data_IF_631079314728
#
_entry.id   IF_631079314728
#
_cell.length_a   1.000
_cell.length_b   1.000
_cell.length_c   1.000
_cell.angle_alpha   90.00
_cell.angle_beta   90.00
_cell.angle_gamma   90.00
#
_symmetry.space_group_name_H-M   'P 1'
#
loop_
_entity.id
_entity.type
_entity.pdbx_description
1 polymer ?
#
# COMPACT_ATOMS: atom_id res chain seq x y z
N UNK A 1 30.89 -38.50 -11.55
CA UNK A 1 30.81 -37.50 -10.39
C UNK A 1 29.28 -37.29 -10.40
N UNK A 2 28.65 -37.61 -9.54
CA UNK A 2 26.69 -37.38 -9.59
C UNK A 2 26.65 -35.15 -8.95
N UNK A 3 25.66 -34.74 -9.41
CA UNK A 3 24.09 -34.98 -9.67
C UNK A 3 23.60 -33.75 -9.99
N UNK A 4 22.36 -33.61 -9.18
CA UNK A 4 21.19 -33.33 -10.45
C UNK A 4 20.42 -31.99 -10.26
N UNK A 5 19.18 -32.36 -11.04
CA UNK A 5 18.10 -31.20 -10.92
C UNK A 5 17.76 -30.16 -12.29
N UNK A 6 17.15 -30.75 -12.98
CA UNK A 6 16.12 -29.84 -14.21
C UNK A 6 15.12 -30.44 -13.84
N UNK A 7 14.11 -29.73 -12.89
CA UNK A 7 12.42 -29.90 -13.32
C UNK A 7 11.74 -28.77 -13.56
N UNK A 8 11.66 -29.08 -15.05
CA UNK A 8 10.71 -28.56 -15.90
C UNK A 8 10.01 -29.19 -16.93
N UNK A 9 9.20 -30.29 -16.32
CA UNK A 9 8.05 -30.56 -17.54
C UNK A 9 6.85 -30.27 -17.92
N UNK A 10 7.33 -29.77 -19.46
CA UNK A 10 6.33 -28.64 -19.91
C UNK A 10 4.93 -29.51 -20.38
N UNK A 11 5.06 -31.21 -20.15
CA UNK A 11 3.91 -31.80 -20.26
C UNK A 11 2.82 -31.34 -19.16
N UNK A 12 3.55 -31.44 -17.34
CA UNK A 12 2.73 -31.48 -16.66
C UNK A 12 1.79 -29.97 -16.30
N UNK A 13 2.31 -29.05 -16.98
CA UNK A 13 1.42 -28.13 -16.67
C UNK A 13 0.75 -27.40 -17.56
N UNK A 14 0.77 -28.88 -18.60
CA UNK A 14 -0.90 -28.87 -19.71
C UNK A 14 -1.75 -29.70 -19.05
N UNK A 15 -1.80 -30.91 -18.41
CA UNK A 15 -2.49 -31.24 -17.89
C UNK A 15 -3.78 -31.32 -17.00
N UNK A 16 -2.74 -30.53 -15.77
CA UNK A 16 -3.75 -29.09 -14.69
C UNK A 16 -4.50 -28.24 -15.20
N UNK A 17 -4.94 -28.04 -16.38
CA UNK A 17 -5.92 -26.90 -17.25
C UNK A 17 -6.99 -28.08 -17.56
N UNK A 18 -7.48 -28.56 -17.21
CA UNK A 18 -8.52 -29.76 -17.41
C UNK A 18 -9.43 -30.06 -16.53
N UNK A 19 -9.23 -29.64 -15.24
CA UNK A 19 -10.29 -30.01 -14.04
C UNK A 19 -10.61 -28.45 -13.23
N UNK A 20 -11.06 -27.66 -13.83
CA UNK A 20 -12.21 -26.74 -14.03
C UNK A 20 -13.31 -26.80 -14.26
N UNK A 21 -14.67 -27.53 -13.31
CA UNK A 21 -15.56 -27.35 -13.44
C UNK A 21 -16.27 -26.13 -14.01
N UNK A 22 -17.65 -26.66 -14.90
CA UNK A 22 -18.23 -25.18 -14.84
C UNK A 22 -18.84 -25.22 -13.87
N UNK A 23 -18.63 -23.65 -12.93
CA UNK A 23 -19.73 -23.21 -12.36
C UNK A 23 -21.04 -22.23 -13.03
N UNK A 24 -21.91 -23.25 -12.87
CA UNK A 24 -23.07 -23.15 -12.86
C UNK A 24 -23.84 -21.36 -12.61
N UNK A 25 -23.65 -20.40 -13.60
CA UNK A 25 -24.02 -18.94 -12.51
C UNK A 25 -25.95 -19.32 -12.79
N UNK A 26 -25.99 -19.55 -11.40
CA UNK A 26 -27.44 -19.59 -11.11
C UNK A 26 -27.34 -19.21 -9.24
N UNK A 27 -27.72 -18.11 -9.36
CA UNK A 27 -28.35 -16.93 -7.76
C UNK A 27 -27.39 -16.71 -7.29
N UNK A 28 -27.20 -15.36 -7.96
CA UNK A 28 -26.53 -14.31 -7.22
C UNK A 28 -27.58 -13.04 -6.90
N UNK A 29 -28.76 -13.45 -6.22
CA UNK A 29 -29.95 -12.90 -5.81
C UNK A 29 -30.24 -13.05 -4.53
N UNK A 30 -29.12 -13.73 -3.25
CA UNK A 30 -29.24 -13.44 -1.85
C UNK A 30 -28.83 -11.76 -1.35
N UNK A 31 -29.06 -10.71 -1.32
CA UNK A 31 -29.11 -9.74 -0.95
C UNK A 31 -28.96 -10.22 0.67
N UNK A 32 -27.57 -9.86 1.20
CA UNK A 32 -27.56 -10.38 2.63
C UNK A 32 -28.49 -9.00 3.47
N UNK A 33 -29.49 -9.51 3.72
CA UNK A 33 -30.58 -8.83 4.69
C UNK A 33 -29.98 -8.47 5.76
N UNK A 34 -28.87 -8.17 6.27
CA UNK A 34 -28.28 -7.71 8.23
C UNK A 34 -27.90 -6.11 7.02
N UNK A 35 -28.98 -4.96 8.27
CA UNK A 35 -28.13 -3.49 8.04
C UNK A 35 -26.72 -3.92 8.02
N UNK A 36 -25.73 -3.25 7.44
CA UNK A 36 -24.73 -2.74 7.78
C UNK A 36 -24.42 -2.63 9.43
N UNK A 37 -23.45 -3.03 9.74
CA UNK A 37 -23.64 -2.71 11.44
C UNK A 37 -23.25 -1.70 11.62
N UNK A 38 -23.90 -0.99 12.69
CA UNK A 38 -23.86 0.47 13.12
C UNK A 38 -22.51 0.67 13.56
N UNK A 39 -22.08 1.81 13.00
CA UNK A 39 -20.54 2.44 13.15
C UNK A 39 -20.27 2.22 14.50
N UNK A 40 -19.01 1.77 14.96
CA UNK A 40 -18.41 2.18 15.87
C UNK A 40 -17.91 3.37 16.87
N UNK A 41 -17.41 4.06 15.50
CA UNK A 41 -17.55 5.29 15.76
C UNK A 41 -18.32 6.35 15.77
N UNK A 42 -17.50 7.29 16.54
CA UNK A 42 -19.21 8.21 17.11
C UNK A 42 -19.16 8.80 15.44
N UNK A 43 -20.38 9.67 15.69
CA UNK A 43 -20.59 10.42 14.17
C UNK A 43 -19.94 11.11 13.96
N UNK A 44 -19.01 11.70 13.22
CA UNK A 44 -17.66 12.03 12.67
C UNK A 44 -17.72 12.91 11.51
N UNK A 45 -18.56 14.09 11.24
CA UNK A 45 -18.32 14.93 9.56
C UNK A 45 -16.82 14.54 9.02
N UNK A 46 -16.57 13.91 8.00
CA UNK A 46 -15.33 13.29 7.19
C UNK A 46 -14.65 14.81 6.48
N UNK A 47 -15.66 15.60 6.03
CA UNK A 47 -15.45 16.66 5.54
C UNK A 47 -14.29 17.32 6.92
N UNK A 48 -14.88 17.53 7.78
CA UNK A 48 -14.44 18.45 8.96
C UNK A 48 -13.31 17.61 9.49
N UNK A 49 -13.37 16.09 9.80
CA UNK A 49 -12.00 16.07 10.41
C UNK A 49 -10.43 15.87 8.98
N UNK A 50 -11.15 15.86 7.71
CA UNK A 50 -9.75 15.72 6.62
C UNK A 50 -9.74 17.85 6.81
N UNK A 51 -10.45 18.44 6.78
CA UNK A 51 -10.08 19.47 7.19
C UNK A 51 -9.12 19.81 8.27
N UNK A 52 -9.75 19.48 9.42
CA UNK A 52 -8.67 19.52 10.53
C UNK A 52 -7.63 18.89 10.45
N UNK A 53 -7.46 17.82 10.20
CA UNK A 53 -6.03 17.14 9.68
C UNK A 53 -5.46 17.93 8.78
N UNK A 54 -5.68 18.02 7.90
CA UNK A 54 -5.08 19.28 6.41
C UNK A 54 -4.24 20.54 7.47
N UNK A 55 -5.39 21.15 7.64
CA UNK A 55 -4.60 22.31 8.80
C UNK A 55 -3.53 22.03 9.76
N UNK A 56 -3.77 21.03 10.53
CA UNK A 56 -2.80 20.26 11.53
C UNK A 56 -1.72 20.09 11.11
N UNK A 57 -1.22 19.50 9.55
CA UNK A 57 -0.45 19.21 8.73
C UNK A 57 0.30 20.62 9.05
N UNK A 58 -0.31 21.73 7.85
CA UNK A 58 0.47 23.16 7.12
C UNK A 58 0.91 23.46 8.53
N UNK A 59 0.28 23.53 9.55
CA UNK A 59 0.46 24.48 10.95
C UNK A 59 1.92 23.89 11.20
N UNK A 60 1.83 22.66 11.60
CA UNK A 60 3.38 21.62 12.05
C UNK A 60 4.67 22.29 11.19
N UNK A 61 4.22 22.39 9.63
CA UNK A 61 5.28 22.18 8.93
C UNK A 61 5.36 23.40 9.16
N UNK A 62 5.25 24.34 9.24
CA UNK A 62 5.08 26.13 9.47
C UNK A 62 5.78 26.64 10.17
N UNK A 63 5.35 26.08 11.84
CA UNK A 63 6.22 26.12 13.11
C UNK A 63 7.49 25.40 13.24
N UNK A 64 7.65 24.44 12.28
CA UNK A 64 8.88 23.46 12.30
C UNK A 64 10.00 24.51 11.49
N UNK A 65 9.48 25.12 10.13
CA UNK A 65 10.39 26.04 9.25
C UNK A 65 10.79 24.92 8.40
N UNK A 66 9.74 24.08 8.32
CA UNK A 66 10.44 23.14 7.08
C UNK A 66 9.69 23.50 5.96
N UNK A 67 10.55 23.09 4.91
CA UNK A 67 10.17 22.65 3.69
C UNK A 67 9.17 21.85 3.17
N UNK A 68 8.52 20.68 4.10
CA UNK A 68 8.05 20.29 3.25
C UNK A 68 7.90 18.70 4.45
N UNK A 69 7.23 17.66 4.23
CA UNK A 69 7.19 16.91 5.25
C UNK A 69 7.85 15.43 4.14
N UNK A 70 8.17 14.05 4.99
CA UNK A 70 8.58 12.83 4.35
C UNK A 70 7.49 11.83 5.13
N UNK A 71 7.05 10.92 4.04
CA UNK A 71 6.39 9.89 4.52
C UNK A 71 6.65 8.83 3.97
N UNK A 72 6.54 7.85 5.49
CA UNK A 72 6.77 5.97 4.55
C UNK A 72 6.05 6.04 3.85
N UNK A 73 6.54 5.23 2.89
CA UNK A 73 4.85 4.48 1.79
C UNK A 73 5.11 2.68 2.27
N UNK A 74 4.16 2.68 2.67
CA UNK A 74 3.90 1.13 3.05
C UNK A 74 2.99 0.16 1.66
N UNK A 75 2.43 1.02 0.90
CA UNK A 75 1.63 0.34 0.44
C UNK A 75 -0.16 0.35 0.70
N UNK A 76 -0.06 0.65 2.31
CA UNK A 76 -1.11 0.47 3.02
C UNK A 76 -1.78 1.34 3.07
N UNK A 77 -3.29 1.51 3.48
CA UNK A 77 -4.49 2.32 3.30
C UNK A 77 -3.90 3.86 4.22
N UNK A 78 -3.40 3.12 5.29
CA UNK A 78 -3.02 4.52 6.36
C UNK A 78 -1.71 5.83 6.02
N UNK A 79 -0.95 4.61 5.50
CA UNK A 79 0.21 5.64 4.56
C UNK A 79 -0.35 6.57 3.60
N UNK A 80 -0.89 5.71 2.81
CA UNK A 80 -1.92 6.40 1.50
C UNK A 80 -3.12 7.69 1.86
N UNK A 81 -3.41 7.59 2.97
CA UNK A 81 -3.99 8.42 3.66
C UNK A 81 -3.41 9.52 4.24
N UNK A 82 -2.32 9.06 4.74
CA UNK A 82 -1.47 10.15 5.57
C UNK A 82 -0.66 11.13 4.16
N UNK A 83 -0.50 10.40 2.69
CA UNK A 83 0.27 11.15 2.02
C UNK A 83 -0.70 12.35 1.06
N UNK A 84 -2.10 11.07 1.14
CA UNK A 84 -2.42 12.29 -0.05
C UNK A 84 -2.96 13.38 1.11
N UNK A 85 -3.50 13.23 2.69
CA UNK A 85 -3.32 14.72 3.08
C UNK A 85 -2.43 15.21 3.49
N UNK A 86 -1.28 15.22 3.31
CA UNK A 86 -0.46 15.72 3.58
C UNK A 86 0.00 16.56 1.99
N UNK A 87 -0.30 16.28 1.11
CA UNK A 87 -0.18 16.67 -0.71
C UNK A 87 -1.42 18.08 -0.14
N UNK A 88 -2.32 17.17 0.17
CA UNK A 88 -3.46 18.30 0.28
C UNK A 88 -3.20 19.61 1.21
N UNK A 89 -2.52 19.32 2.33
CA UNK A 89 -1.98 20.26 3.12
C UNK A 89 -1.09 21.35 2.45
N UNK A 90 -0.08 20.72 1.97
CA UNK A 90 1.49 21.25 1.70
C UNK A 90 1.57 21.29 0.12
N UNK A 91 1.19 20.71 -1.02
CA UNK A 91 1.14 20.87 -2.04
C UNK A 91 1.76 19.17 -2.28
N UNK A 92 2.32 18.72 -3.56
CA UNK A 92 2.82 17.51 -3.52
C UNK A 92 4.32 17.86 -3.90
N UNK A 93 4.52 18.98 -4.17
CA UNK A 93 6.53 19.31 -4.25
C UNK A 93 6.97 19.29 -3.05
N UNK A 94 5.62 19.53 -1.58
CA UNK A 94 6.43 19.62 -0.56
C UNK A 94 6.64 18.28 0.37
N UNK A 95 6.58 17.17 -0.24
CA UNK A 95 5.77 15.91 -0.06
C UNK A 95 6.72 14.75 -0.34
N UNK A 96 7.77 14.36 0.54
CA UNK A 96 8.57 13.17 0.06
C UNK A 96 8.32 11.70 0.44
N UNK A 97 8.10 10.63 -0.43
CA UNK A 97 7.94 9.33 -0.03
C UNK A 97 9.11 9.21 0.13
N UNK A 98 8.72 7.62 1.08
CA UNK A 98 10.26 6.90 1.63
C UNK A 98 9.66 5.25 1.58
N UNK A 99 10.13 4.60 0.16
CA UNK A 99 9.83 3.40 0.45
C UNK A 99 10.88 2.12 1.44
N UNK A 100 10.54 0.96 1.75
CA UNK A 100 11.14 0.56 2.99
C UNK A 100 10.89 -0.97 3.17
N UNK A 101 11.36 -1.21 2.02
CA UNK A 101 10.78 -2.64 1.71
C UNK A 101 12.30 -3.70 2.64
N UNK A 102 11.95 -4.47 3.53
CA UNK A 102 12.51 -5.45 4.21
C UNK A 102 12.76 -6.56 3.63
N UNK A 103 11.80 -7.07 3.02
CA UNK A 103 11.61 -8.56 2.02
C UNK A 103 12.19 -8.65 0.18
N UNK A 104 12.52 -9.65 0.04
CA UNK A 104 13.01 -9.61 -0.95
C UNK A 104 12.64 -8.58 -2.02
N UNK A 105 13.08 -8.03 -3.31
CA UNK A 105 13.25 -7.00 -4.47
C UNK A 105 11.85 -7.60 -5.48
N UNK A 106 10.79 -6.51 -5.30
CA UNK A 106 9.57 -7.11 -6.07
C UNK A 106 8.61 -7.49 -5.22
N UNK A 107 8.02 -7.84 -3.69
CA UNK A 107 7.41 -7.66 -2.71
C UNK A 107 6.19 -7.00 -3.29
N UNK A 108 4.84 -7.58 -3.23
CA UNK A 108 3.51 -6.14 -3.99
C UNK A 108 3.42 -5.19 -3.79
N UNK A 109 3.68 -5.28 -1.64
CA UNK A 109 3.44 -3.79 -1.31
C UNK A 109 4.32 -2.18 -1.93
N UNK A 110 6.04 -3.36 -2.05
CA UNK A 110 6.51 -1.96 -2.21
C UNK A 110 6.00 -1.36 -3.89
N UNK A 111 5.68 -2.44 -4.97
CA UNK A 111 4.91 -1.41 -6.08
C UNK A 111 3.81 -0.95 -5.90
N UNK A 112 2.33 -1.08 -5.08
CA UNK A 112 1.97 -0.53 -4.82
C UNK A 112 2.07 0.77 -4.28
N UNK A 113 2.83 0.98 -3.80
CA UNK A 113 3.88 2.19 -2.54
C UNK A 113 4.54 2.89 -3.80
N UNK A 114 5.14 2.30 -4.70
CA UNK A 114 5.75 3.56 -5.97
C UNK A 114 4.44 4.34 -6.55
N UNK A 115 3.53 3.32 -7.10
CA UNK A 115 1.97 3.36 -8.08
C UNK A 115 1.62 4.49 -7.28
N UNK A 116 1.46 4.54 -5.78
CA UNK A 116 0.71 5.30 -4.65
C UNK A 116 1.31 6.85 -5.10
N UNK A 117 2.94 6.91 -4.94
CA UNK A 117 3.26 7.83 -5.20
C UNK A 117 3.26 8.61 -6.32
N UNK A 118 3.50 7.99 -7.41
CA UNK A 118 3.52 8.40 -8.48
C UNK A 118 2.10 8.70 -8.78
N UNK A 119 0.50 7.94 -8.54
CA UNK A 119 -0.20 8.44 -8.32
C UNK A 119 -0.63 10.13 -7.82
N UNK A 120 -0.46 10.51 -6.78
CA UNK A 120 0.45 11.37 -6.06
C UNK A 120 0.82 12.73 -6.41
N UNK A 121 1.45 12.33 -7.49
CA UNK A 121 2.63 13.26 -7.97
C UNK A 121 3.69 13.85 -7.28
N UNK A 122 4.09 12.64 -5.98
CA UNK A 122 5.08 13.15 -5.38
C UNK A 122 6.30 12.40 -5.32
N UNK A 123 7.91 13.14 -5.18
CA UNK A 123 8.91 12.67 -5.36
C UNK A 123 9.24 11.61 -4.23
N UNK A 124 9.65 10.07 -4.76
CA UNK A 124 9.62 9.76 -3.63
C UNK A 124 11.11 8.49 -3.93
N UNK A 125 12.06 7.87 -3.19
CA UNK A 125 12.84 6.72 -2.80
C UNK A 125 12.78 5.72 -2.62
N UNK A 126 13.41 4.61 -3.02
CA UNK A 126 13.41 3.30 -2.59
C UNK A 126 14.72 2.74 -2.08
N UNK A 127 14.79 2.55 -0.68
CA UNK A 127 15.66 1.96 0.31
C UNK A 127 15.28 1.03 0.62
N UNK A 128 16.25 -0.10 0.34
CA UNK A 128 16.29 -1.71 0.84
C UNK A 128 16.73 -1.79 2.59
N UNK A 129 16.18 -2.30 2.91
CA UNK A 129 16.42 -2.45 4.73
C UNK A 129 17.30 -3.48 5.01
N UNK A 130 17.06 -4.62 4.12
CA UNK A 130 17.31 -5.72 4.14
C UNK A 130 18.70 -6.31 4.95
N UNK A 131 19.96 -4.98 3.79
CA UNK A 131 21.43 -5.38 4.49
C UNK A 131 21.33 -4.76 5.59
N UNK A 132 20.66 -3.85 6.42
CA UNK A 132 20.65 -3.22 7.59
C UNK A 132 20.26 -4.40 8.47
N UNK A 133 19.39 -4.62 7.86
CA UNK A 133 18.61 -5.83 8.92
C UNK A 133 19.36 -6.96 9.43
N UNK A 134 20.15 -7.61 8.59
CA UNK A 134 20.89 -8.52 8.40
C UNK A 134 21.87 -8.02 9.62
N UNK A 135 22.51 -7.04 9.78
CA UNK A 135 23.08 -6.99 10.71
C UNK A 135 22.94 -6.55 12.33
N UNK A 136 21.48 -6.64 12.35
CA UNK A 136 21.09 -7.07 13.84
C UNK A 136 20.88 -8.56 14.23
N UNK A 137 21.47 -9.31 13.65
CA UNK A 137 21.59 -10.96 13.91
C UNK A 137 20.53 -11.90 13.51
N UNK A 138 19.58 -11.61 12.47
CA UNK A 138 18.67 -12.23 11.88
C UNK A 138 19.02 -13.31 10.83
#
# INVERSE_FOLDING_TARGET
>A
MADPESAFDPDEAAAERSAEGAVSNHDRDAASSHPPPASLLPERDLAVERDRVRSFVADRVDAAGADGVVVNMSGGLDSTVTAALAVEAVGADRVYGLILPCNKVGAPHARDAEALAEALGIDHDTVHLQPLFAQFGA
#
